data_IF_464227009039
#
_entry.id   IF_464227009039
#
_cell.length_a   1.000
_cell.length_b   1.000
_cell.length_c   1.000
_cell.angle_alpha   90.00
_cell.angle_beta   90.00
_cell.angle_gamma   90.00
#
_symmetry.space_group_name_H-M   'P 1'
#
loop_
_entity.id
_entity.type
_entity.pdbx_description
1 polymer ?
#
# COMPACT_ATOMS: atom_id res chain seq x y z
N UNK A 1 22.84 38.93 8.35
CA UNK A 1 23.02 37.66 8.74
C UNK A 1 21.75 36.84 9.40
N UNK A 2 20.93 36.15 8.71
CA UNK A 2 19.61 35.52 9.56
C UNK A 2 19.32 34.02 8.50
N UNK A 3 20.15 33.08 9.14
CA UNK A 3 19.99 31.55 8.72
C UNK A 3 18.59 31.32 8.53
N UNK A 4 17.78 31.12 7.52
CA UNK A 4 16.36 30.78 7.80
C UNK A 4 16.54 29.20 7.24
N UNK A 5 16.38 28.21 8.45
CA UNK A 5 16.44 26.77 8.23
C UNK A 5 15.04 26.72 7.95
N UNK A 6 14.72 25.98 6.81
CA UNK A 6 13.80 25.83 6.13
C UNK A 6 13.37 23.88 6.59
N UNK A 7 13.04 23.56 7.98
CA UNK A 7 12.67 22.22 8.11
C UNK A 7 11.38 21.77 6.93
N UNK A 8 12.39 20.84 6.07
CA UNK A 8 11.32 19.97 4.72
C UNK A 8 11.03 19.09 6.05
N UNK A 9 9.55 18.84 6.12
CA UNK A 9 8.59 17.81 6.70
C UNK A 9 8.67 17.09 5.58
N UNK A 10 8.85 15.45 5.46
CA UNK A 10 9.23 13.98 5.28
C UNK A 10 7.84 14.60 4.35
N UNK A 11 7.58 14.17 3.30
CA UNK A 11 6.20 13.69 2.37
C UNK A 11 6.41 12.11 2.82
N UNK A 12 5.56 11.97 3.51
CA UNK A 12 4.37 10.81 4.18
C UNK A 12 4.54 9.97 2.40
N UNK A 13 5.66 8.93 2.04
CA UNK A 13 5.03 8.03 0.67
C UNK A 13 4.63 7.35 0.98
N UNK A 14 2.78 7.73 0.57
CA UNK A 14 1.42 7.11 0.81
C UNK A 14 1.20 6.03 -0.80
N UNK A 15 2.09 5.08 -0.19
CA UNK A 15 1.68 3.93 -1.03
C UNK A 15 1.78 2.20 -0.60
N UNK A 16 1.21 1.25 -1.18
CA UNK A 16 2.16 -0.06 -0.83
C UNK A 16 3.20 0.05 -1.32
N UNK A 17 4.11 -0.89 -0.36
CA UNK A 17 5.31 -1.08 -0.85
C UNK A 17 5.33 -2.94 -0.30
N UNK A 18 6.29 -3.45 -0.64
CA UNK A 18 6.48 -4.75 -0.38
C UNK A 18 7.31 -5.10 1.03
N UNK A 19 7.18 -5.55 2.18
CA UNK A 19 7.77 -5.85 3.19
C UNK A 19 9.34 -6.17 3.02
N UNK A 20 9.40 -6.79 2.13
CA UNK A 20 10.68 -7.45 1.92
C UNK A 20 11.26 -7.18 1.14
N UNK A 21 10.96 -6.26 0.29
CA UNK A 21 12.26 -5.73 -0.98
C UNK A 21 11.84 -4.32 -1.26
N UNK A 22 11.13 -3.89 -0.36
CA UNK A 22 10.61 -2.13 -1.40
C UNK A 22 9.72 -2.21 -2.30
N UNK A 23 9.81 -3.38 -3.08
CA UNK A 23 9.15 -3.24 -4.62
C UNK A 23 7.83 -2.75 -4.55
N UNK A 24 7.10 -1.61 -5.14
CA UNK A 24 5.60 -1.22 -5.60
C UNK A 24 4.85 -1.88 -6.60
N UNK A 25 5.52 -2.52 -7.52
CA UNK A 25 4.72 -3.57 -8.60
C UNK A 25 4.59 -4.94 -8.04
N UNK A 26 3.00 -4.75 -8.30
CA UNK A 26 2.14 -6.01 -7.40
C UNK A 26 1.33 -6.25 -8.81
N UNK A 27 0.80 -7.87 -8.75
CA UNK A 27 0.48 -8.42 -9.41
C UNK A 27 -0.72 -9.29 -8.56
N UNK A 28 -1.97 -8.76 -8.78
CA UNK A 28 -3.29 -9.10 -8.56
C UNK A 28 -3.44 -10.57 -9.22
N UNK A 29 -3.84 -11.39 -8.08
CA UNK A 29 -3.81 -13.07 -8.06
C UNK A 29 -5.09 -13.50 -8.23
N UNK A 30 -6.06 -12.30 -7.26
CA UNK A 30 -7.38 -12.52 -7.14
C UNK A 30 -7.95 -11.73 -6.04
N UNK A 31 -9.32 -11.33 -6.66
CA UNK A 31 -9.87 -10.05 -6.19
C UNK A 31 -11.44 -11.08 -5.35
N UNK A 32 -12.11 -10.91 -3.79
CA UNK A 32 -12.81 -11.79 -3.39
C UNK A 32 -13.44 -10.83 -2.64
N UNK A 33 -15.16 -10.28 -2.34
CA UNK A 33 -16.00 -9.73 -2.41
C UNK A 33 -16.57 -10.54 -0.97
N UNK A 34 -16.41 -9.89 0.10
CA UNK A 34 -16.67 -10.24 1.05
C UNK A 34 -18.16 -9.81 1.65
N UNK A 35 -19.28 -10.88 2.23
CA UNK A 35 -20.89 -10.20 2.57
C UNK A 35 -20.44 -8.50 3.07
N UNK A 36 -19.58 -8.36 4.39
CA UNK A 36 -19.54 -7.17 4.75
C UNK A 36 -18.97 -6.04 4.00
N UNK A 37 -19.28 -6.16 2.88
CA UNK A 37 -19.03 -5.22 1.62
C UNK A 37 -17.13 -4.89 2.02
N UNK A 38 -17.00 -5.59 2.32
CA UNK A 38 -15.37 -5.91 2.15
C UNK A 38 -14.81 -6.21 0.84
N UNK A 39 -13.58 -5.40 0.12
CA UNK A 39 -13.15 -5.92 -1.11
C UNK A 39 -11.51 -6.90 -0.76
N UNK A 40 -11.42 -7.66 -0.69
CA UNK A 40 -10.20 -8.35 -0.50
C UNK A 40 -9.54 -8.72 -1.64
N UNK A 41 -8.23 -8.46 -1.72
CA UNK A 41 -7.14 -8.21 -2.81
C UNK A 41 -6.13 -8.92 -2.24
N UNK A 42 -5.76 -10.22 -3.12
CA UNK A 42 -4.97 -11.09 -2.86
C UNK A 42 -3.75 -10.26 -4.03
N UNK A 43 -2.59 -9.78 -3.58
CA UNK A 43 -1.60 -9.71 -4.70
C UNK A 43 -0.08 -10.61 -4.30
N UNK A 44 0.78 -10.07 -5.73
CA UNK A 44 2.06 -10.97 -5.35
C UNK A 44 2.96 -10.10 -5.76
N UNK A 45 4.44 -9.78 -5.19
CA UNK A 45 5.36 -8.95 -5.54
C UNK A 45 6.15 -9.36 -6.49
N UNK A 46 6.02 -8.88 -7.62
CA UNK A 46 6.58 -9.01 -8.82
C UNK A 46 8.14 -9.71 -8.77
N UNK A 47 8.90 -8.74 -8.07
CA UNK A 47 10.29 -8.61 -7.39
C UNK A 47 10.43 -10.25 -6.40
N UNK A 48 10.00 -9.88 -5.77
CA UNK A 48 10.62 -11.13 -4.36
C UNK A 48 9.63 -12.56 -4.86
N UNK A 49 8.12 -12.03 -5.25
CA UNK A 49 7.13 -13.11 -5.42
C UNK A 49 6.59 -13.35 -4.25
N UNK A 50 6.73 -12.52 -2.98
CA UNK A 50 5.83 -12.78 -1.77
C UNK A 50 4.49 -12.40 -1.98
N UNK A 51 3.43 -12.89 -1.28
CA UNK A 51 1.92 -12.68 -1.50
C UNK A 51 1.96 -12.16 -0.23
N UNK A 52 0.52 -10.96 -0.43
CA UNK A 52 0.21 -10.38 0.86
C UNK A 52 -1.20 -10.32 0.00
N UNK A 53 -2.49 -9.93 0.95
CA UNK A 53 -3.74 -9.53 1.09
C UNK A 53 -3.65 -8.13 2.02
N UNK A 54 -4.71 -7.28 0.49
CA UNK A 54 -5.13 -6.24 1.29
C UNK A 54 -6.76 -6.16 1.27
N UNK A 55 -7.50 -5.58 2.14
CA UNK A 55 -8.82 -5.25 2.34
C UNK A 55 -8.87 -4.10 2.51
N UNK A 56 -9.94 -3.52 1.65
CA UNK A 56 -10.47 -2.37 1.43
C UNK A 56 -11.76 -2.06 2.08
N UNK A 57 -11.94 -1.45 2.96
CA UNK A 57 -13.52 -1.15 3.67
C UNK A 57 -13.91 0.24 3.02
N UNK A 58 -15.36 -0.08 2.63
CA UNK A 58 -15.93 1.26 2.17
C UNK A 58 -16.07 2.21 3.64
N UNK A 59 -15.69 3.09 3.40
CA UNK A 59 -15.69 4.45 4.44
C UNK A 59 -17.12 5.26 3.93
N UNK A 60 -18.67 4.58 4.53
CA UNK A 60 -19.89 5.30 4.29
C UNK A 60 -20.94 4.28 4.11
N UNK A 61 -21.15 3.95 4.95
CA UNK A 61 -22.24 3.36 5.28
C UNK A 61 -23.20 3.96 6.28
#
# INVERSE_FOLDING_TARGET
MQAVSTEQKPKQQKGLECSYCGCRLFRVVYTRYAVDSKITRRRQCRNCGKRFTTWEKRIGQ
#
